data_IF_995741505967
#
_entry.id   IF_995741505967
#
_cell.length_a   1.000
_cell.length_b   1.000
_cell.length_c   1.000
_cell.angle_alpha   90.00
_cell.angle_beta   90.00
_cell.angle_gamma   90.00
#
_symmetry.space_group_name_H-M   'P 1'
#
loop_
_entity.id
_entity.type
_entity.pdbx_description
1 polymer ?
#
# COMPACT_ATOMS: atom_id res chain seq x y z
N UNK A 1 -24.38 18.65 16.19
CA UNK A 1 -23.30 19.96 15.81
C UNK A 1 -22.53 19.44 15.42
N UNK A 2 -22.58 20.22 13.81
CA UNK A 2 -21.60 20.15 12.91
C UNK A 2 -20.12 20.49 13.70
N UNK A 3 -18.74 20.11 14.09
CA UNK A 3 -17.26 20.79 14.30
C UNK A 3 -17.05 20.99 12.98
N UNK A 4 -16.98 22.49 12.75
CA UNK A 4 -16.08 23.00 11.51
C UNK A 4 -15.01 22.85 11.72
N UNK A 5 -13.96 22.07 11.62
CA UNK A 5 -12.43 21.67 11.30
C UNK A 5 -12.04 23.26 11.13
N UNK A 6 -11.72 23.94 11.85
CA UNK A 6 -10.84 25.17 11.29
C UNK A 6 -9.75 24.43 10.04
N UNK A 7 -9.37 25.27 9.02
CA UNK A 7 -8.35 24.46 8.25
C UNK A 7 -7.40 24.93 9.08
N UNK A 8 -6.06 23.69 8.99
CA UNK A 8 -5.24 24.27 9.79
C UNK A 8 -4.23 24.76 8.65
N UNK A 9 -3.35 25.67 9.68
CA UNK A 9 -2.48 26.64 9.18
C UNK A 9 -1.24 26.13 7.70
N UNK A 10 -1.90 26.30 6.87
CA UNK A 10 -0.98 25.98 5.45
C UNK A 10 0.46 25.67 5.99
N UNK A 11 0.78 24.15 6.65
CA UNK A 11 2.34 24.31 6.66
C UNK A 11 3.23 25.01 5.37
N UNK A 12 3.65 25.88 5.33
CA UNK A 12 4.76 26.03 4.37
C UNK A 12 5.24 24.99 3.69
N UNK A 13 5.03 24.32 2.87
CA UNK A 13 6.22 23.54 1.94
C UNK A 13 7.27 23.79 1.60
N UNK A 14 8.03 23.86 2.79
CA UNK A 14 9.75 23.97 2.59
C UNK A 14 10.15 23.65 1.36
N UNK A 15 10.45 24.01 0.74
CA UNK A 15 11.49 23.92 -0.78
C UNK A 15 12.63 23.14 -0.45
N UNK A 16 13.00 22.67 -1.36
CA UNK A 16 14.19 22.09 -1.05
C UNK A 16 15.84 22.86 -0.63
N UNK A 17 16.77 23.35 0.00
CA UNK A 17 17.65 23.88 -0.20
C UNK A 17 18.60 23.89 -1.77
N UNK A 18 18.94 23.98 -2.22
CA UNK A 18 19.95 24.04 -3.55
C UNK A 18 21.11 22.79 -3.27
N UNK A 19 21.84 22.56 -2.22
CA UNK A 19 22.31 21.40 -1.86
C UNK A 19 21.68 20.27 -1.53
N UNK A 20 20.73 20.22 -1.17
CA UNK A 20 19.69 18.76 -1.37
C UNK A 20 18.91 18.68 -2.52
N UNK A 21 18.54 19.51 -2.94
CA UNK A 21 18.17 19.68 -4.47
C UNK A 21 19.09 18.65 -5.58
N UNK A 22 20.42 18.94 -5.34
CA UNK A 22 21.89 18.76 -6.08
C UNK A 22 22.09 17.14 -5.90
N UNK A 23 22.05 17.11 -4.63
CA UNK A 23 22.12 15.74 -3.60
C UNK A 23 21.30 14.82 -4.49
N UNK A 24 20.05 14.95 -4.07
CA UNK A 24 18.65 14.03 -4.73
C UNK A 24 19.06 13.61 -6.09
N UNK A 25 19.04 14.91 -7.16
CA UNK A 25 19.30 14.79 -8.24
C UNK A 25 20.56 14.03 -8.97
N UNK A 26 21.65 14.03 -8.18
CA UNK A 26 22.70 13.02 -8.39
C UNK A 26 22.06 11.88 -8.97
N UNK A 27 21.23 10.64 -7.77
CA UNK A 27 20.99 9.46 -7.84
C UNK A 27 20.27 9.27 -9.49
N UNK A 28 19.59 10.00 -10.12
CA UNK A 28 19.31 9.93 -11.25
C UNK A 28 20.34 9.73 -12.75
N UNK A 29 21.60 9.81 -12.33
CA UNK A 29 23.08 9.39 -12.48
C UNK A 29 23.53 8.17 -12.04
N UNK A 30 23.07 7.62 -11.39
CA UNK A 30 23.77 6.60 -10.13
C UNK A 30 22.72 5.03 -10.53
N UNK A 31 21.45 5.17 -10.66
CA UNK A 31 20.84 4.43 -10.49
C UNK A 31 20.09 3.91 -11.76
N UNK A 32 19.52 3.26 -12.48
CA UNK A 32 19.17 3.00 -13.36
C UNK A 32 17.11 3.09 -12.83
N UNK A 33 16.67 4.09 -13.18
CA UNK A 33 15.02 4.21 -13.29
C UNK A 33 14.03 3.84 -14.18
N UNK A 34 14.95 3.46 -15.72
CA UNK A 34 14.08 2.96 -16.29
C UNK A 34 14.48 1.35 -16.18
N UNK A 35 14.41 0.56 -15.35
CA UNK A 35 14.74 -1.02 -15.21
C UNK A 35 12.98 -0.93 -14.63
N UNK A 36 12.07 -1.69 -15.90
CA UNK A 36 11.06 -2.25 -15.67
C UNK A 36 11.08 -3.26 -14.53
N UNK A 37 12.18 -4.42 -14.34
CA UNK A 37 12.08 -5.42 -13.97
C UNK A 37 10.97 -5.57 -12.28
N UNK A 38 11.66 -4.03 -11.78
CA UNK A 38 11.19 -3.89 -10.25
C UNK A 38 10.02 -3.74 -10.20
N UNK A 39 8.96 -3.24 -11.08
CA UNK A 39 7.29 -3.00 -11.66
C UNK A 39 7.23 -4.38 -11.66
N UNK A 40 7.38 -4.97 -13.07
CA UNK A 40 6.95 -6.37 -13.20
C UNK A 40 7.50 -7.26 -12.05
N UNK A 41 8.16 -7.27 -11.23
CA UNK A 41 8.10 -8.21 -9.80
C UNK A 41 6.79 -7.33 -9.28
N UNK A 42 6.85 -6.28 -8.70
CA UNK A 42 5.64 -5.62 -7.68
C UNK A 42 4.69 -6.34 -8.01
N UNK A 43 3.93 -5.82 -9.47
CA UNK A 43 2.48 -6.47 -10.19
C UNK A 43 2.74 -8.25 -10.10
N UNK A 44 3.31 -9.11 -9.89
CA UNK A 44 3.75 -10.63 -10.22
C UNK A 44 2.54 -10.49 -9.16
N UNK A 45 1.53 -11.90 -10.22
CA UNK A 45 0.72 -12.42 -9.20
C UNK A 45 -0.18 -11.25 -8.79
N UNK A 46 -0.72 -10.68 -9.40
CA UNK A 46 -1.81 -9.61 -8.76
C UNK A 46 -3.14 -10.28 -9.74
N UNK A 47 -3.95 -10.84 -8.27
CA UNK A 47 -5.23 -11.26 -8.92
C UNK A 47 -6.53 -10.05 -8.61
N UNK A 48 -6.05 -9.28 -7.97
CA UNK A 48 -7.57 -8.43 -8.13
C UNK A 48 -6.58 -7.13 -7.01
N UNK A 49 -6.97 -5.60 -8.12
CA UNK A 49 -6.40 -4.74 -7.57
C UNK A 49 -8.14 -3.72 -6.96
N UNK A 50 -7.66 -3.05 -5.98
CA UNK A 50 -9.26 -2.81 -5.53
C UNK A 50 -9.18 -1.25 -6.60
N UNK A 51 -10.31 -0.88 -6.82
CA UNK A 51 -11.05 0.49 -7.35
C UNK A 51 -11.22 1.52 -6.31
N UNK A 52 -10.34 1.81 -5.90
CA UNK A 52 -10.60 3.25 -4.63
C UNK A 52 -10.76 2.12 -3.19
N UNK A 53 -9.80 2.60 -2.17
CA UNK A 53 -10.26 1.85 -1.39
C UNK A 53 -10.10 2.96 0.34
N UNK A 54 -11.09 2.89 0.64
CA UNK A 54 -11.29 3.86 1.65
C UNK A 54 -12.17 2.66 2.99
N UNK A 55 -11.47 2.38 3.74
CA UNK A 55 -12.04 1.53 4.77
C UNK A 55 -12.55 2.30 6.01
N UNK A 56 -13.85 1.72 6.66
CA UNK A 56 -14.67 2.95 7.86
C UNK A 56 -14.81 2.06 8.82
N UNK A 57 -14.70 2.66 10.09
CA UNK A 57 -14.85 1.87 11.37
C UNK A 57 -16.30 2.17 11.55
N UNK A 58 -16.51 1.53 12.59
CA UNK A 58 -18.48 1.34 13.32
C UNK A 58 -19.31 2.89 12.88
N UNK A 59 -18.29 3.93 13.48
CA UNK A 59 -18.42 5.29 14.21
C UNK A 59 -18.20 6.44 12.85
N UNK A 60 -18.01 5.35 11.69
CA UNK A 60 -17.90 6.63 10.33
C UNK A 60 -16.46 7.01 9.95
N UNK A 61 -15.76 7.13 11.17
CA UNK A 61 -14.00 7.20 11.11
C UNK A 61 -13.61 6.64 10.42
N UNK A 62 -12.21 7.20 9.19
CA UNK A 62 -11.66 6.63 8.47
C UNK A 62 -10.39 5.50 8.96
N UNK A 63 -10.47 4.32 8.93
CA UNK A 63 -9.47 3.59 9.31
C UNK A 63 -8.46 3.68 8.52
N UNK A 64 -8.70 3.62 7.03
CA UNK A 64 -7.75 3.18 6.15
C UNK A 64 -7.70 4.22 4.76
N UNK A 65 -7.20 4.57 4.16
CA UNK A 65 -8.01 5.17 2.93
C UNK A 65 -6.36 5.32 2.39
N UNK A 66 -6.42 4.01 0.98
CA UNK A 66 -5.27 4.30 0.26
C UNK A 66 -5.30 5.32 -0.82
N UNK A 67 -6.25 6.27 -0.92
CA UNK A 67 -6.28 7.13 -1.95
C UNK A 67 -4.92 8.60 -1.50
N UNK A 68 -4.87 8.27 -0.01
CA UNK A 68 -3.98 9.43 0.14
C UNK A 68 -2.84 9.10 0.03
N UNK A 69 -2.50 7.60 -0.81
CA UNK A 69 -0.82 7.99 -1.68
C UNK A 69 -1.02 8.23 -3.10
N UNK A 70 -2.35 8.63 -3.56
CA UNK A 70 -1.90 8.77 -5.22
C UNK A 70 -1.10 10.28 -5.41
N UNK A 71 -0.77 10.56 -4.79
CA UNK A 71 0.25 11.53 -4.71
C UNK A 71 1.31 11.44 -5.10
N UNK A 72 1.73 9.94 -4.93
CA UNK A 72 2.99 9.34 -5.76
C UNK A 72 2.97 9.18 -6.44
N UNK A 73 1.73 8.68 -7.20
CA UNK A 73 1.48 7.63 -8.74
C UNK A 73 2.12 8.77 -9.89
N UNK A 74 2.49 8.38 -10.83
CA UNK A 74 2.84 8.97 -12.47
C UNK A 74 3.63 9.98 -11.87
N UNK A 75 3.89 10.03 -10.99
CA UNK A 75 4.79 11.52 -10.49
C UNK A 75 6.32 11.64 -10.68
N UNK A 76 6.72 12.49 -11.17
CA UNK A 76 8.51 12.45 -10.77
C UNK A 76 8.48 12.72 -9.53
N UNK A 77 9.65 12.62 -8.52
CA UNK A 77 10.38 12.91 -7.86
C UNK A 77 10.52 14.24 -6.87
N UNK A 78 9.92 14.67 -6.02
CA UNK A 78 10.12 15.82 -5.78
C UNK A 78 11.31 16.84 -5.58
N UNK A 79 12.62 17.75 -5.76
CA UNK A 79 13.78 17.98 -5.11
C UNK A 79 13.96 17.76 -3.63
N UNK A 80 13.10 17.70 -2.73
CA UNK A 80 13.19 17.19 -1.23
C UNK A 80 13.12 15.68 -0.92
N UNK A 81 13.06 15.03 -1.57
CA UNK A 81 12.33 13.42 -1.20
C UNK A 81 13.98 12.74 -2.38
N UNK A 82 14.19 11.83 -1.98
CA UNK A 82 15.73 10.55 -2.81
C UNK A 82 14.67 10.21 -4.07
N UNK A 83 15.20 10.46 -5.23
CA UNK A 83 14.34 9.32 -5.90
C UNK A 83 14.26 8.03 -6.47
N UNK A 84 15.20 7.38 -5.43
CA UNK A 84 15.04 5.90 -4.84
C UNK A 84 13.82 5.84 -3.97
N UNK A 85 14.02 6.61 -3.08
CA UNK A 85 12.58 6.19 -1.95
C UNK A 85 11.53 6.70 -2.68
N UNK A 86 11.37 7.85 -3.91
CA UNK A 86 9.94 7.92 -4.18
C UNK A 86 9.59 7.00 -5.14
N UNK A 87 10.75 5.79 -6.35
CA UNK A 87 10.05 5.07 -7.02
C UNK A 87 9.60 3.79 -6.16
N UNK A 88 10.63 3.48 -4.66
CA UNK A 88 10.43 2.64 -4.30
C UNK A 88 8.47 2.68 -3.30
N UNK A 89 8.57 3.84 -2.88
CA UNK A 89 7.03 4.57 -2.70
C UNK A 89 6.13 3.90 -3.75
N UNK A 90 6.53 4.50 -4.75
CA UNK A 90 5.61 3.75 -5.56
C UNK A 90 5.41 2.82 -6.10
N UNK A 91 6.43 1.66 -5.91
CA UNK A 91 6.21 0.83 -6.10
C UNK A 91 5.62 -0.41 -4.64
N UNK A 92 5.30 0.07 -3.90
CA UNK A 92 4.74 -0.29 -2.55
C UNK A 92 3.41 0.47 -2.38
N UNK A 93 3.30 0.59 -3.91
CA UNK A 93 1.51 2.06 -3.62
C UNK A 93 0.56 0.40 -4.63
N UNK A 94 1.55 -0.60 -4.78
CA UNK A 94 0.37 -1.48 -6.09
C UNK A 94 -0.25 -2.13 -4.56
N UNK A 95 -1.72 -2.29 -5.14
CA UNK A 95 -2.31 -2.83 -3.53
C UNK A 95 -3.52 -3.76 -4.43
N UNK A 96 -4.24 -4.78 -3.45
CA UNK A 96 -4.99 -5.77 -3.61
C UNK A 96 -4.43 -7.07 -3.39
N UNK A 97 -5.02 -8.09 -3.82
CA UNK A 97 -4.76 -9.90 -3.54
C UNK A 97 -3.75 -10.18 -4.49
N UNK A 98 -2.65 -10.62 -4.38
CA UNK A 98 -1.46 -11.21 -4.97
C UNK A 98 -1.16 -12.93 -4.72
N UNK A 99 -0.96 -13.77 -5.83
CA UNK A 99 -0.83 -15.24 -5.16
C UNK A 99 1.34 -14.44 -5.42
N UNK A 100 1.17 -15.41 -4.16
CA UNK A 100 3.28 -14.73 -4.31
C UNK A 100 3.67 -16.09 -4.77
N UNK A 101 3.40 -17.69 -4.52
CA UNK A 101 3.49 -18.35 -5.19
C UNK A 101 2.84 -19.62 -4.49
N UNK A 102 2.11 -20.87 -5.29
CA UNK A 102 0.91 -22.07 -5.08
C UNK A 102 0.92 -21.74 -3.40
N UNK A 103 -0.33 -21.96 -3.37
CA UNK A 103 -0.83 -21.60 -2.07
C UNK A 103 -0.99 -20.67 -0.76
N UNK A 104 0.17 -19.63 -1.35
CA UNK A 104 0.48 -18.31 -0.46
C UNK A 104 -0.21 -17.17 -1.00
N UNK A 105 -0.79 -16.60 -0.53
CA UNK A 105 -1.32 -14.89 -1.14
C UNK A 105 -1.42 -13.90 -0.32
N UNK A 106 -0.93 -12.81 -0.92
CA UNK A 106 -0.80 -11.43 0.00
C UNK A 106 -1.94 -10.62 0.05
N UNK A 107 -2.51 -10.02 0.90
CA UNK A 107 -3.35 -8.62 0.96
C UNK A 107 -1.98 -7.66 1.14
N UNK A 108 -2.37 -6.64 0.36
CA UNK A 108 -1.08 -5.51 0.11
C UNK A 108 -2.19 -4.23 0.22
N UNK A 109 -1.56 -3.19 0.71
CA UNK A 109 -2.21 -1.75 0.57
C UNK A 109 -3.56 -1.61 1.38
N UNK A 110 -4.00 -2.61 2.01
CA UNK A 110 -4.95 -2.43 2.91
C UNK A 110 -4.41 -2.07 4.19
N UNK A 111 -3.30 -1.79 4.20
CA UNK A 111 -2.56 -1.26 5.91
C UNK A 111 -1.06 -0.62 5.58
N UNK A 112 -0.40 -0.80 6.81
CA UNK A 112 0.98 -0.25 6.92
C UNK A 112 1.54 -1.67 6.84
N UNK A 113 0.94 -2.74 6.97
CA UNK A 113 1.90 -4.24 7.22
C UNK A 113 0.80 -5.00 5.74
N UNK A 114 0.94 -6.04 5.33
CA UNK A 114 0.59 -7.32 4.75
C UNK A 114 0.10 -8.48 5.17
N UNK A 115 -1.10 -8.24 5.07
CA UNK A 115 -1.76 -10.04 5.76
C UNK A 115 -1.46 -11.06 4.60
N UNK A 116 -0.87 -12.03 4.88
CA UNK A 116 -0.63 -13.35 4.55
C UNK A 116 -1.26 -14.33 4.90
N UNK A 117 -1.95 -15.29 3.98
CA UNK A 117 -2.62 -16.42 4.00
C UNK A 117 -2.42 -17.71 3.31
N UNK A 118 -1.81 -18.34 4.03
CA UNK A 118 -1.32 -19.72 3.45
C UNK A 118 -2.14 -20.84 3.45
N UNK A 119 -2.08 -21.39 2.45
CA UNK A 119 -3.76 -22.76 2.30
C UNK A 119 -2.73 -23.64 2.24
N UNK A 120 -3.95 -24.76 3.45
CA UNK A 120 -3.39 -26.08 3.35
C UNK A 120 -4.44 -27.33 3.45
N UNK A 121 -4.34 -28.35 3.76
CA UNK A 121 -5.28 -29.33 2.65
C UNK A 121 -6.25 -29.24 4.20
N UNK A 122 -6.14 -28.39 5.26
CA UNK A 122 -7.13 -28.55 6.37
C UNK A 122 -7.91 -27.22 6.65
N UNK A 123 -7.55 -26.47 5.81
CA UNK A 123 -7.51 -24.66 6.05
C UNK A 123 -6.55 -23.54 5.93
N UNK A 124 -7.09 -22.79 6.54
CA UNK A 124 -5.71 -21.67 6.22
C UNK A 124 -5.32 -20.93 7.16
N UNK A 125 -4.09 -20.35 7.75
CA UNK A 125 -2.96 -19.86 8.82
C UNK A 125 -3.27 -18.30 7.86
N UNK A 126 -2.84 -17.84 8.55
CA UNK A 126 -3.02 -16.22 8.32
C UNK A 126 -1.64 -15.38 9.38
N UNK A 127 -0.81 -14.97 8.48
CA UNK A 127 0.74 -14.29 8.92
C UNK A 127 0.37 -13.19 8.60
N UNK A 128 0.58 -12.24 10.40
CA UNK A 128 0.26 -10.66 10.32
C UNK A 128 -1.60 -10.82 10.15
N UNK A 129 -1.86 -9.81 11.69
CA UNK A 129 -3.80 -9.70 11.03
C UNK A 129 -3.68 -8.23 11.31
N UNK A 130 -2.54 -7.25 10.35
CA UNK A 130 -2.79 -5.90 10.17
C UNK A 130 -2.86 -4.94 11.74
N UNK A 131 -3.17 -3.82 11.33
CA UNK A 131 -2.97 -3.07 12.63
C UNK A 131 -4.29 -2.90 13.43
N UNK A 132 -5.62 -2.92 12.80
CA UNK A 132 -7.01 -2.92 13.42
C UNK A 132 -7.69 -3.98 12.57
N UNK A 133 -8.89 -4.14 13.27
CA UNK A 133 -10.15 -5.00 12.95
C UNK A 133 -10.74 -5.23 11.52
N UNK A 134 -10.89 -3.15 11.75
CA UNK A 134 -11.66 -2.79 10.12
C UNK A 134 -10.99 -3.22 8.60
N UNK A 135 -9.15 -3.03 8.85
CA UNK A 135 -8.52 -3.42 7.79
C UNK A 135 -8.48 -5.05 7.22
N UNK A 136 -8.26 -5.86 8.43
CA UNK A 136 -8.25 -7.06 8.21
C UNK A 136 -9.88 -7.88 8.05
N UNK A 137 -11.14 -7.19 8.57
CA UNK A 137 -12.17 -7.74 7.68
C UNK A 137 -12.29 -7.42 6.29
N UNK A 138 -11.51 -6.44 5.65
CA UNK A 138 -11.52 -5.52 4.40
C UNK A 138 -10.78 -6.68 3.79
N UNK A 139 -9.49 -7.04 4.33
CA UNK A 139 -8.79 -8.29 3.31
C UNK A 139 -9.57 -9.62 3.63
N UNK A 140 -9.88 -9.95 4.83
CA UNK A 140 -10.72 -11.42 5.10
C UNK A 140 -12.04 -11.19 3.69
N UNK A 141 -12.53 -9.85 3.18
CA UNK A 141 -14.03 -9.73 2.01
C UNK A 141 -12.94 -10.11 1.35
N UNK A 142 -11.59 -9.85 0.86
CA UNK A 142 -11.11 -9.66 -0.10
C UNK A 142 -10.91 -11.44 -0.55
N UNK A 143 -10.55 -11.91 0.22
CA UNK A 143 -9.70 -13.39 0.23
C UNK A 143 -11.14 -14.11 0.00
N UNK A 144 -12.51 -13.51 0.88
CA UNK A 144 -13.19 -14.46 0.61
C UNK A 144 -14.14 -14.46 -0.58
N UNK A 145 -14.28 -13.32 -1.53
CA UNK A 145 -14.45 -13.45 -2.74
C UNK A 145 -13.93 -14.21 -3.62
N UNK A 146 -12.84 -14.57 -3.66
CA UNK A 146 -12.11 -15.16 -4.40
C UNK A 146 -11.85 -16.91 -4.15
N UNK A 147 -11.81 -16.96 -2.67
CA UNK A 147 -11.64 -18.59 -2.34
C UNK A 147 -12.86 -19.07 -1.45
N UNK A 148 -14.03 -17.90 -1.59
CA UNK A 148 -15.34 -18.74 -0.76
C UNK A 148 -14.50 -18.61 1.12
N UNK A 149 -15.75 -19.16 1.82
CA UNK A 149 -15.65 -19.04 3.44
C UNK A 149 -14.22 -19.48 3.65
N UNK A 150 -13.68 -18.85 4.56
CA UNK A 150 -12.04 -19.37 4.64
C UNK A 150 -12.12 -20.11 6.11
N UNK A 151 -11.64 -21.03 6.10
CA UNK A 151 -11.76 -22.02 7.47
C UNK A 151 -10.77 -21.85 8.35
N UNK A 152 -10.39 -20.50 8.58
CA UNK A 152 -8.71 -20.44 9.94
C UNK A 152 -8.30 -21.75 10.73
N UNK A 153 -7.43 -21.79 10.77
CA UNK A 153 -6.27 -22.90 11.26
C UNK A 153 -5.68 -22.39 12.40
N UNK A 154 -4.80 -21.03 11.87
CA UNK A 154 -3.52 -20.75 13.14
C UNK A 154 -3.67 -19.02 12.70
N UNK A 155 -3.30 -18.59 13.31
CA UNK A 155 -2.77 -17.01 13.12
C UNK A 155 -1.29 -16.83 13.79
#
# INVERSE_FOLDING_TARGET
MRIERKPSSRTRCSCATASTAKANRTWYSLLNFGDEREKECALRGLIESPDGLVIKRDDGEVAWDLENFDFVKDKEAPDTVNPSLWRHTQLNAYAGLFEVCDGIYQVRGYDMANATFIKTDHGWIIFDVLMCKENMEAAMILMEKHFGKLNIKAI
#
